data_IF_727717099259
#
_entry.id   IF_727717099259
#
_cell.length_a   1.000
_cell.length_b   1.000
_cell.length_c   1.000
_cell.angle_alpha   90.00
_cell.angle_beta   90.00
_cell.angle_gamma   90.00
#
_symmetry.space_group_name_H-M   'P 1'
#
loop_
_entity.id
_entity.type
_entity.pdbx_description
1 polymer ?
#
# COMPACT_ATOMS: atom_id res chain seq x y z
N UNK A 1 8.46 14.42 17.01
CA UNK A 1 7.02 13.93 17.19
C UNK A 1 6.08 14.56 15.99
N UNK A 2 5.55 13.73 15.32
CA UNK A 2 4.80 13.74 13.80
C UNK A 2 5.64 13.65 12.82
N UNK A 3 5.36 12.54 12.18
CA UNK A 3 6.15 11.97 10.81
C UNK A 3 4.60 11.78 10.14
N UNK A 4 3.72 13.24 9.48
CA UNK A 4 2.37 12.85 8.69
C UNK A 4 2.71 12.35 7.34
N UNK A 5 3.76 11.17 7.27
CA UNK A 5 4.31 11.02 5.81
C UNK A 5 3.04 10.26 5.12
N UNK A 6 2.23 9.43 6.12
CA UNK A 6 1.09 9.11 5.49
C UNK A 6 -0.10 9.00 6.39
N UNK A 7 -0.88 9.72 5.84
CA UNK A 7 -2.30 9.74 6.90
C UNK A 7 -2.96 8.89 6.65
N UNK A 8 -3.91 8.32 7.41
CA UNK A 8 -4.94 7.48 7.80
C UNK A 8 -5.56 6.87 6.12
N UNK A 9 -5.59 7.56 5.04
CA UNK A 9 -6.39 7.17 3.88
C UNK A 9 -5.02 6.52 3.33
N UNK A 10 -4.19 7.34 3.17
CA UNK A 10 -2.90 6.53 2.95
C UNK A 10 -2.27 4.80 3.03
N UNK A 11 -2.49 5.04 5.06
CA UNK A 11 -2.22 3.95 5.37
C UNK A 11 -3.40 2.93 4.95
N UNK A 12 -4.65 3.04 4.60
CA UNK A 12 -5.50 1.71 4.64
C UNK A 12 -5.30 1.62 2.81
N UNK A 13 -4.86 2.91 2.19
CA UNK A 13 -4.41 1.95 0.25
C UNK A 13 -3.29 1.23 0.80
N UNK A 14 -2.33 1.66 1.53
CA UNK A 14 -0.99 0.87 0.99
C UNK A 14 -1.75 -0.35 1.98
N UNK A 15 -2.26 -0.95 3.00
CA UNK A 15 -2.61 -2.15 3.95
C UNK A 15 -3.34 -2.58 2.28
N UNK A 16 -4.51 -2.15 1.90
CA UNK A 16 -5.11 -2.57 0.99
C UNK A 16 -4.40 -3.20 -0.65
N UNK A 17 -3.20 -2.68 -1.45
CA UNK A 17 -1.74 -2.64 -1.85
C UNK A 17 -1.68 -3.95 -1.94
N UNK A 18 -1.18 -4.65 0.05
CA UNK A 18 -0.46 -5.14 0.53
C UNK A 18 -1.60 -6.68 0.28
N UNK A 19 -2.72 -6.47 0.63
CA UNK A 19 -3.77 -7.45 0.50
C UNK A 19 -3.46 -7.86 -0.62
N UNK A 20 -3.82 -7.22 -1.77
CA UNK A 20 -3.93 -7.52 -2.83
C UNK A 20 -2.97 -8.29 -3.33
N UNK A 21 -1.75 -7.93 -3.29
CA UNK A 21 0.00 -8.55 -3.52
C UNK A 21 -0.41 -10.23 -2.29
N UNK A 22 -0.80 -10.15 -1.65
CA UNK A 22 -0.93 -11.45 -1.02
C UNK A 22 -1.93 -12.26 -1.73
N UNK A 23 -3.03 -11.62 -2.30
CA UNK A 23 -4.33 -12.82 -3.55
C UNK A 23 -3.04 -13.35 -4.57
N UNK A 24 -2.83 -11.96 -5.08
CA UNK A 24 -2.16 -12.11 -6.46
C UNK A 24 -1.14 -11.00 -6.55
N UNK A 25 0.36 -11.32 -6.82
CA UNK A 25 1.07 -10.13 -6.62
C UNK A 25 0.94 -9.47 -8.57
N UNK A 26 0.81 -9.62 -9.31
CA UNK A 26 0.06 -9.59 -10.85
C UNK A 26 -0.54 -8.84 -10.40
N UNK A 27 -1.80 -8.67 -9.54
CA UNK A 27 -2.51 -7.46 -9.70
C UNK A 27 -2.22 -5.81 -8.46
N UNK A 28 -1.35 -6.57 -8.06
CA UNK A 28 -0.64 -5.47 -7.38
C UNK A 28 -0.02 -3.92 -8.03
N UNK A 29 0.35 -4.42 -9.48
CA UNK A 29 0.51 -3.43 -10.23
C UNK A 29 -0.59 -2.77 -10.60
N UNK A 30 -1.84 -3.17 -11.06
CA UNK A 30 -3.27 -2.67 -11.28
C UNK A 30 -3.80 -1.88 -10.60
N UNK A 31 -3.40 -2.68 -8.73
CA UNK A 31 -3.92 -2.18 -8.09
C UNK A 31 -3.31 -0.64 -7.71
N UNK A 32 -1.62 -0.48 -8.14
CA UNK A 32 -1.11 0.74 -7.74
C UNK A 32 -1.60 1.71 -8.63
N UNK A 33 -1.90 1.26 -10.08
CA UNK A 33 -1.86 2.41 -10.81
C UNK A 33 -3.76 2.97 -11.13
N UNK A 34 -4.45 1.78 -11.18
CA UNK A 34 -5.92 2.14 -10.18
C UNK A 34 -5.74 3.84 -9.16
N UNK A 35 -5.00 2.88 -8.40
CA UNK A 35 -4.80 3.86 -7.02
C UNK A 35 -4.38 5.49 -7.31
N UNK A 36 -2.77 5.45 -8.18
CA UNK A 36 -2.82 6.69 -8.77
C UNK A 36 -3.42 7.75 -9.61
N UNK A 37 -4.79 7.00 -10.78
CA UNK A 37 -5.43 7.15 -11.11
C UNK A 37 -6.75 8.29 -10.25
N UNK A 38 -6.80 7.39 -9.30
CA UNK A 38 -7.59 8.07 -8.06
C UNK A 38 -7.27 10.02 -7.56
N UNK A 39 -8.52 10.46 -8.20
CA UNK A 39 -7.95 12.00 -7.50
C UNK A 39 -8.34 11.99 -6.37
N UNK A 40 -9.25 10.93 -5.38
CA UNK A 40 -10.21 11.62 -4.06
C UNK A 40 -9.45 11.07 -3.08
N UNK A 41 -9.71 11.35 -2.09
CA UNK A 41 -9.58 10.46 -0.92
C UNK A 41 -9.65 9.29 -0.81
N UNK A 42 -8.43 8.61 -0.28
CA UNK A 42 -9.52 6.80 -0.10
C UNK A 42 -9.98 6.48 1.12
N UNK A 43 -11.12 5.91 0.80
CA UNK A 43 -11.91 5.65 2.05
C UNK A 43 -12.46 3.80 1.61
N UNK A 44 -13.00 3.37 2.17
CA UNK A 44 -13.48 1.66 2.26
C UNK A 44 -13.89 1.64 0.51
N UNK A 45 -14.73 2.04 0.55
CA UNK A 45 -15.85 1.96 -0.56
C UNK A 45 -14.67 2.15 -2.02
N UNK A 46 -14.05 3.50 -1.94
CA UNK A 46 -13.36 3.73 -2.89
C UNK A 46 -11.94 2.44 -3.59
N UNK A 47 -11.61 1.96 -2.12
CA UNK A 47 -10.50 0.86 -2.81
C UNK A 47 -11.54 -0.51 -2.75
N UNK A 48 -12.91 -1.06 -2.29
CA UNK A 48 -13.68 -1.74 -2.40
C UNK A 48 -13.43 -2.08 -4.18
N UNK A 49 -13.89 -0.94 -4.65
CA UNK A 49 -14.13 -0.26 -6.23
C UNK A 49 -13.26 -0.34 -6.91
N UNK A 50 -12.21 0.01 -6.66
CA UNK A 50 -10.50 -0.36 -7.28
C UNK A 50 -10.47 -2.12 -7.65
N UNK A 51 -10.46 -2.82 -5.81
CA UNK A 51 -10.23 -3.85 -5.92
C UNK A 51 -10.86 -4.98 -6.34
N UNK A 52 -12.46 -4.42 -6.81
CA UNK A 52 -13.31 -5.19 -7.71
C UNK A 52 -12.52 -4.75 -9.32
N UNK A 53 -12.49 -3.75 -9.68
CA UNK A 53 -12.06 -3.35 -10.93
C UNK A 53 -11.27 -4.08 -11.50
N UNK A 54 -9.87 -4.58 -10.33
CA UNK A 54 -9.30 -5.24 -11.12
C UNK A 54 -9.38 -7.00 -10.94
N UNK A 55 -10.56 -7.46 -10.85
CA UNK A 55 -11.30 -8.81 -10.61
C UNK A 55 -11.11 -9.48 -9.81
N UNK A 56 -10.63 -8.86 -8.48
CA UNK A 56 -10.20 -9.52 -6.97
C UNK A 56 -11.59 -9.44 -6.36
N UNK A 57 -12.46 -10.45 -6.08
CA UNK A 57 -14.01 -10.32 -5.03
C UNK A 57 -13.46 -9.50 -3.95
N UNK A 58 -14.31 -8.81 -3.27
CA UNK A 58 -14.68 -8.22 -2.05
C UNK A 58 -13.92 -9.40 -1.05
N UNK A 59 -14.80 -10.48 -1.04
CA UNK A 59 -14.68 -11.38 0.00
C UNK A 59 -12.99 -12.15 0.29
N UNK A 60 -12.14 -12.26 -1.10
CA UNK A 60 -10.89 -12.32 -0.87
C UNK A 60 -9.82 -11.55 -0.24
N UNK A 61 -10.53 -10.44 -0.99
CA UNK A 61 -9.70 -9.07 -0.22
C UNK A 61 -9.98 -9.17 1.25
N UNK A 62 -11.07 -9.43 1.68
CA UNK A 62 -11.53 -9.01 3.56
C UNK A 62 -10.47 -10.26 3.87
N UNK A 63 -10.93 -11.39 3.15
CA UNK A 63 -9.87 -12.49 3.81
C UNK A 63 -8.18 -12.43 4.02
N UNK A 64 -7.78 -11.80 3.12
CA UNK A 64 -6.41 -11.46 2.70
C UNK A 64 -6.13 -10.26 3.34
N UNK A 65 -7.11 -9.11 3.95
CA UNK A 65 -6.61 -8.29 4.72
C UNK A 65 -6.63 -8.87 6.27
N UNK A 66 -7.76 -9.63 6.74
CA UNK A 66 -8.04 -10.18 7.94
C UNK A 66 -6.82 -11.42 8.35
N UNK A 67 -5.99 -12.29 7.36
CA UNK A 67 -5.72 -13.19 7.36
C UNK A 67 -3.48 -12.98 7.71
N UNK A 68 -3.58 -11.54 6.46
CA UNK A 68 -2.73 -11.04 6.81
C UNK A 68 -1.98 -9.97 6.96
N UNK A 69 -2.79 -9.34 8.07
CA UNK A 69 -3.04 -8.06 8.81
C UNK A 69 -1.92 -7.85 9.55
N UNK A 70 -1.33 -8.84 10.46
CA UNK A 70 -0.33 -8.92 11.32
C UNK A 70 1.29 -8.71 10.50
N UNK A 71 1.21 -9.37 9.51
CA UNK A 71 2.05 -9.01 8.49
C UNK A 71 2.19 -7.75 7.62
N UNK A 72 1.15 -7.81 7.07
CA UNK A 72 0.44 -6.35 6.61
C UNK A 72 1.46 -4.90 7.48
N UNK A 73 1.62 -5.01 8.66
CA UNK A 73 1.81 -4.12 9.71
C UNK A 73 3.18 -4.22 9.71
N UNK A 74 3.45 -5.56 9.85
CA UNK A 74 5.26 -5.84 10.00
C UNK A 74 6.00 -4.90 9.13
N UNK A 75 5.18 -5.10 7.83
CA UNK A 75 6.12 -4.32 6.38
C UNK A 75 5.43 -3.13 6.05
N UNK A 76 4.62 -2.64 6.67
CA UNK A 76 4.22 -1.12 6.64
C UNK A 76 5.63 -0.41 7.75
N UNK A 77 5.35 -1.14 9.35
CA UNK A 77 6.20 -0.62 10.01
C UNK A 77 7.99 -0.90 9.58
N UNK A 78 8.34 -1.73 8.91
CA UNK A 78 9.74 -1.86 8.63
C UNK A 78 9.61 -0.83 7.64
N UNK A 79 8.88 -0.18 6.63
CA UNK A 79 9.14 0.45 5.64
C UNK A 79 9.23 1.68 6.07
N UNK A 80 8.26 2.55 7.04
CA UNK A 80 8.48 2.72 7.99
C UNK A 80 9.80 3.42 8.79
N UNK A 81 10.48 2.65 9.00
CA UNK A 81 11.43 2.44 9.79
C UNK A 81 12.90 2.66 8.94
N UNK A 82 13.14 2.30 7.85
CA UNK A 82 13.71 2.41 6.69
C UNK A 82 13.35 4.25 6.44
N UNK A 83 12.11 4.32 5.90
CA UNK A 83 12.24 5.83 5.73
C UNK A 83 12.95 6.93 6.46
N UNK A 84 12.83 6.13 7.74
CA UNK A 84 13.36 7.14 8.99
C UNK A 84 14.73 6.72 9.21
N UNK A 85 15.64 6.09 8.89
CA UNK A 85 16.74 5.27 8.72
C UNK A 85 17.84 5.94 7.69
N UNK A 86 16.47 6.45 6.93
CA UNK A 86 17.35 6.60 5.49
C UNK A 86 17.03 8.30 5.35
N UNK A 87 16.40 8.63 6.43
CA UNK A 87 16.87 10.54 6.49
C UNK A 87 16.39 11.54 5.37
N UNK A 88 15.34 10.66 4.15
CA UNK A 88 15.00 11.53 3.14
C UNK A 88 14.26 12.55 3.21
N UNK A 89 14.62 13.81 3.80
CA UNK A 89 13.68 15.26 3.91
C UNK A 89 12.94 15.88 2.39
N UNK A 90 13.13 14.65 1.61
CA UNK A 90 12.65 15.06 0.41
C UNK A 90 12.30 14.11 -0.79
N UNK A 91 10.65 14.25 -1.28
CA UNK A 91 10.37 12.90 -1.98
C UNK A 91 10.57 14.05 -3.54
N UNK A 92 11.36 12.90 -4.59
CA UNK A 92 11.43 11.52 -5.08
C UNK A 92 12.58 11.05 -4.57
N UNK A 93 13.27 10.08 -3.53
CA UNK A 93 14.44 9.65 -4.06
C UNK A 93 14.38 7.58 -4.30
N UNK A 94 14.98 7.78 -5.21
CA UNK A 94 14.80 6.34 -5.63
C UNK A 94 16.12 6.18 -5.56
N UNK A 95 16.22 4.69 -4.94
CA UNK A 95 17.88 4.32 -4.17
C UNK A 95 17.84 3.49 -5.10
N UNK A 96 18.69 3.52 -6.39
CA UNK A 96 19.61 3.10 -7.67
C UNK A 96 20.56 2.38 -6.50
N UNK A 97 21.01 1.15 -6.34
CA UNK A 97 21.94 0.22 -5.88
C UNK A 97 22.56 0.06 -6.82
N UNK A 98 23.96 0.27 -6.74
CA UNK A 98 25.27 0.13 -7.28
C UNK A 98 26.42 1.18 -7.04
N UNK A 99 27.47 1.10 -6.64
CA UNK A 99 28.73 0.72 -7.17
C UNK A 99 29.62 0.49 -5.88
N UNK A 100 30.65 -0.76 -6.81
CA UNK A 100 31.24 -1.55 -5.81
C UNK A 100 32.36 -0.87 -4.92
#
# INVERSE_FOLDING_TARGET
RDFPILGEASLKAVRAALAVYFIDADKYLDFYYAALSHKQQFDDNSILDIVTSIGISEEDFKISLAKNSELIDKMIESTRDLAQKINIRGTPAMIVGNTF
#
